data_IF_743968696894
#
_entry.id   IF_743968696894
#
_cell.length_a   1.000
_cell.length_b   1.000
_cell.length_c   1.000
_cell.angle_alpha   90.00
_cell.angle_beta   90.00
_cell.angle_gamma   90.00
#
_symmetry.space_group_name_H-M   'P 1'
#
loop_
_entity.id
_entity.type
_entity.pdbx_description
1 polymer ?
#
# COMPACT_ATOMS: atom_id res chain seq x y z
N UNK A 1 20.62 -19.39 11.26
CA UNK A 1 20.42 -19.39 10.14
C UNK A 1 19.97 -18.15 9.11
N UNK A 2 20.57 -17.61 8.77
CA UNK A 2 20.33 -16.69 8.11
C UNK A 2 18.85 -17.01 7.44
N UNK A 3 17.45 -16.61 7.66
CA UNK A 3 16.50 -16.57 6.50
C UNK A 3 16.38 -16.49 5.30
N UNK A 4 17.21 -15.76 4.56
CA UNK A 4 17.62 -15.30 3.07
C UNK A 4 18.72 -16.53 2.46
N UNK A 5 19.23 -17.30 3.35
CA UNK A 5 20.62 -18.17 2.83
C UNK A 5 20.20 -19.05 2.06
N UNK A 6 18.63 -19.63 1.84
CA UNK A 6 18.11 -20.18 0.89
C UNK A 6 17.57 -19.37 -0.60
N UNK A 7 17.57 -18.07 -0.81
CA UNK A 7 16.71 -17.21 -1.89
C UNK A 7 18.04 -16.41 -1.87
N UNK A 8 18.65 -16.16 -3.45
CA UNK A 8 19.00 -14.77 -3.84
C UNK A 8 17.64 -13.71 -3.33
N UNK A 9 17.93 -12.71 -2.56
CA UNK A 9 17.26 -11.49 -2.26
C UNK A 9 16.87 -10.75 -4.13
N UNK A 10 17.89 -10.53 -4.40
CA UNK A 10 17.82 -10.03 -5.92
C UNK A 10 17.00 -10.65 -6.74
N UNK A 11 16.53 -11.94 -6.50
CA UNK A 11 15.67 -12.76 -7.48
C UNK A 11 14.43 -12.63 -6.29
N UNK A 12 14.50 -12.76 -5.27
CA UNK A 12 12.68 -12.61 -4.80
C UNK A 12 12.37 -10.91 -5.02
N UNK A 13 12.80 -10.04 -5.09
CA UNK A 13 12.89 -8.29 -5.52
C UNK A 13 12.09 -8.46 -7.02
N UNK A 14 13.25 -9.19 -7.86
CA UNK A 14 12.59 -9.08 -9.32
C UNK A 14 10.99 -9.90 -9.38
N UNK A 15 10.81 -10.91 -8.38
CA UNK A 15 9.61 -11.51 -8.63
C UNK A 15 8.47 -10.82 -7.94
N UNK A 16 8.96 -10.02 -6.94
CA UNK A 16 7.82 -9.59 -6.49
C UNK A 16 7.37 -8.02 -7.38
N UNK A 17 8.45 -7.31 -7.89
CA UNK A 17 7.89 -6.22 -8.57
C UNK A 17 7.64 -6.60 -10.09
N UNK A 18 7.81 -7.80 -10.82
CA UNK A 18 7.23 -8.80 -11.64
C UNK A 18 5.69 -8.65 -11.50
N UNK A 19 5.61 -9.24 -10.22
CA UNK A 19 3.66 -9.65 -9.64
C UNK A 19 3.08 -8.13 -9.69
N UNK A 20 3.93 -7.51 -8.79
CA UNK A 20 3.31 -6.48 -8.80
C UNK A 20 2.80 -5.09 -9.63
N UNK A 21 3.69 -5.48 -10.97
CA UNK A 21 3.63 -4.54 -12.34
C UNK A 21 1.88 -5.16 -12.75
N UNK A 22 2.06 -6.66 -12.93
CA UNK A 22 1.39 -7.50 -13.38
C UNK A 22 -0.51 -7.47 -12.69
N UNK A 23 -0.10 -7.32 -11.56
CA UNK A 23 -1.57 -6.50 -10.91
C UNK A 23 -2.31 -5.98 -11.37
N UNK A 24 -3.43 -6.50 -11.29
CA UNK A 24 -4.63 -5.61 -11.94
C UNK A 24 -5.21 -4.30 -10.61
N UNK A 25 -4.66 -2.91 -11.51
CA UNK A 25 -5.22 -1.94 -10.12
C UNK A 25 -6.42 -1.77 -9.39
N UNK A 26 -7.60 -2.91 -9.95
CA UNK A 26 -8.75 -2.83 -9.24
C UNK A 26 -9.40 -1.80 -9.55
N UNK A 27 -10.32 -1.63 -8.53
CA UNK A 27 -11.32 -0.50 -8.36
C UNK A 27 -10.91 1.00 -8.00
N UNK A 28 -11.11 1.98 -9.05
CA UNK A 28 -10.39 2.93 -8.60
C UNK A 28 -10.93 3.86 -7.65
N UNK A 29 -10.15 4.24 -6.33
CA UNK A 29 -10.62 4.43 -5.28
C UNK A 29 -10.82 5.99 -5.59
N UNK A 30 -12.20 6.59 -4.69
CA UNK A 30 -12.17 8.06 -4.71
C UNK A 30 -11.18 8.42 -3.76
N UNK A 31 -10.04 8.74 -4.04
CA UNK A 31 -8.71 9.72 -3.63
C UNK A 31 -7.78 10.45 -4.78
N UNK A 32 -7.89 11.20 -4.43
CA UNK A 32 -6.99 12.60 -5.11
C UNK A 32 -5.90 12.32 -4.96
N UNK A 33 -5.16 10.89 -6.13
CA UNK A 33 -3.88 11.06 -5.73
C UNK A 33 -2.62 11.40 -5.99
N UNK A 34 -3.05 12.77 -7.21
CA UNK A 34 -2.10 13.79 -7.44
C UNK A 34 -1.76 14.85 -5.94
N UNK A 35 -2.13 14.54 -4.93
CA UNK A 35 -2.17 15.18 -4.01
C UNK A 35 -0.49 14.70 -2.96
N UNK A 36 -0.71 13.36 -3.30
CA UNK A 36 0.34 12.28 -3.01
C UNK A 36 1.68 12.14 -4.30
N UNK A 37 1.70 12.64 -5.28
CA UNK A 37 2.61 12.19 -6.18
C UNK A 37 3.43 14.00 -5.42
N UNK A 38 4.91 12.81 -5.82
CA UNK A 38 5.75 14.10 -5.33
C UNK A 38 5.38 15.47 -3.75
N UNK A 39 5.04 14.33 -3.12
CA UNK A 39 4.62 14.93 -1.35
C UNK A 39 5.93 14.94 -0.94
N UNK A 40 6.13 15.99 -0.38
CA UNK A 40 7.79 16.16 0.76
C UNK A 40 7.55 14.73 1.97
N UNK A 41 6.10 14.66 2.28
CA UNK A 41 6.59 14.09 3.93
C UNK A 41 6.10 12.54 3.61
N UNK A 42 6.53 11.16 4.16
CA UNK A 42 6.29 10.18 3.85
C UNK A 42 4.84 9.70 3.72
N UNK A 43 4.06 8.95 2.52
CA UNK A 43 3.04 8.56 2.70
C UNK A 43 2.27 7.16 3.10
N UNK A 44 1.65 7.20 4.41
CA UNK A 44 0.87 6.21 4.93
C UNK A 44 -0.09 5.82 4.88
N UNK A 45 -0.04 4.55 4.43
CA UNK A 45 -1.50 3.95 4.02
C UNK A 45 -1.91 3.55 5.24
N UNK A 46 -2.81 3.21 5.80
CA UNK A 46 -3.64 2.74 7.10
C UNK A 46 -5.23 2.35 6.72
N UNK A 47 -5.44 0.73 7.47
CA UNK A 47 -6.52 0.63 7.04
C UNK A 47 -6.87 -1.10 7.57
N UNK A 48 -7.85 -1.02 7.81
CA UNK A 48 -8.07 -3.19 8.07
C UNK A 48 -7.69 -3.53 6.83
N UNK A 49 -7.77 -4.88 7.47
CA UNK A 49 -7.68 -5.98 6.61
C UNK A 49 -8.37 -6.39 5.58
N UNK A 50 -7.84 -6.64 4.50
CA UNK A 50 -8.30 -7.09 3.11
C UNK A 50 -9.45 -5.16 3.00
N UNK A 51 -9.36 -4.29 2.60
CA UNK A 51 -9.30 -3.13 2.58
C UNK A 51 -8.78 -2.42 0.82
N UNK A 52 -7.90 -3.25 0.95
CA UNK A 52 -7.48 -2.90 -1.01
C UNK A 52 -5.93 -2.79 -0.57
N UNK A 53 -5.36 -1.73 0.40
CA UNK A 53 -4.17 -0.96 1.08
C UNK A 53 -2.77 -1.58 -0.40
N UNK A 54 -2.70 -2.72 -0.49
CA UNK A 54 -2.14 -2.90 -1.69
C UNK A 54 -2.47 -2.80 -3.27
N UNK A 55 -3.49 -2.79 -3.37
CA UNK A 55 -4.05 -2.53 -4.69
C UNK A 55 -3.75 -0.74 -4.84
N UNK A 56 -4.52 -0.04 -3.43
CA UNK A 56 -3.88 1.24 -3.47
C UNK A 56 -2.57 1.97 -4.20
N UNK A 57 -1.23 0.87 -3.20
CA UNK A 57 -0.32 1.44 -3.64
C UNK A 57 -0.09 0.99 -5.05
N UNK A 58 -0.78 -0.08 -5.82
CA UNK A 58 -0.65 -0.61 -7.18
C UNK A 58 -1.58 0.78 -8.04
N UNK A 59 -2.20 1.21 -7.81
CA UNK A 59 -3.13 2.31 -8.47
C UNK A 59 -2.08 3.40 -8.11
N UNK A 60 -1.53 4.10 -6.92
CA UNK A 60 -0.39 5.03 -6.96
C UNK A 60 0.26 4.81 -7.73
N UNK A 61 0.83 3.64 -7.99
CA UNK A 61 2.55 3.48 -8.57
C UNK A 61 2.41 4.13 -10.28
N UNK A 62 0.95 3.84 -10.67
CA UNK A 62 1.17 4.28 -11.76
C UNK A 62 1.55 5.64 -11.97
N UNK A 63 1.70 6.74 -11.45
CA UNK A 63 2.18 7.96 -11.43
C UNK A 63 3.78 7.57 -11.13
N UNK A 64 4.20 7.04 -11.34
CA UNK A 64 5.80 6.57 -11.16
C UNK A 64 6.45 6.08 -12.06
N UNK A 65 7.44 6.74 -12.86
CA UNK A 65 7.93 5.93 -13.70
C UNK A 65 8.71 4.56 -13.83
N UNK A 66 9.02 5.18 -12.52
CA UNK A 66 10.12 3.82 -11.57
C UNK A 66 10.12 3.61 -10.42
N UNK A 67 10.27 2.42 -9.88
CA UNK A 67 9.78 2.43 -8.60
C UNK A 67 10.95 1.23 -7.57
N UNK A 68 11.21 0.89 -6.14
CA UNK A 68 10.57 -0.19 -5.78
C UNK A 68 9.69 -0.40 -5.38
N UNK A 69 9.17 -1.82 -5.08
CA UNK A 69 8.20 -1.97 -4.37
C UNK A 69 8.82 -3.87 -3.80
N UNK A 70 8.14 -3.38 -2.14
CA UNK A 70 8.59 -4.82 -1.74
C UNK A 70 7.24 -5.22 -0.73
N UNK A 71 6.96 -6.40 -1.04
CA UNK A 71 5.85 -6.50 0.31
C UNK A 71 6.47 -7.55 1.24
N UNK A 72 6.61 -7.29 2.49
CA UNK A 72 7.08 -7.46 3.72
C UNK A 72 6.36 -8.66 4.76
N UNK A 73 5.34 -8.86 4.10
CA UNK A 73 4.32 -10.03 4.43
C UNK A 73 5.15 -11.29 3.83
N UNK A 74 5.86 -11.61 2.73
CA UNK A 74 6.56 -12.94 2.11
C UNK A 74 6.70 -13.67 2.69
N UNK A 75 6.46 -14.45 2.83
CA UNK A 75 7.27 -15.92 3.49
C UNK A 75 8.76 -16.02 3.60
N UNK A 76 9.09 -15.96 2.23
CA UNK A 76 10.61 -16.04 1.85
C UNK A 76 11.35 -14.73 2.80
N UNK A 77 10.44 -13.23 3.74
CA UNK A 77 11.00 -12.57 4.44
C UNK A 77 10.85 -13.04 5.90
N UNK A 78 10.39 -14.14 6.18
CA UNK A 78 10.30 -14.50 7.54
C UNK A 78 11.41 -14.31 8.23
N UNK A 79 11.51 -13.82 9.43
CA UNK A 79 12.66 -13.43 10.38
C UNK A 79 13.50 -12.15 10.04
N UNK A 80 13.39 -11.70 8.67
CA UNK A 80 13.96 -10.05 8.27
C UNK A 80 13.66 -8.86 9.20
N UNK A 81 15.29 -8.60 9.55
CA UNK A 81 15.00 -7.37 10.54
C UNK A 81 15.58 -5.60 9.42
N UNK A 82 16.25 -4.89 10.17
CA UNK A 82 16.46 -3.81 9.50
C UNK A 82 18.36 -4.08 8.07
N UNK A 83 18.64 -4.88 8.97
CA UNK A 83 20.01 -4.77 8.09
C UNK A 83 19.95 -5.49 6.59
N UNK A 84 18.82 -6.34 6.33
CA UNK A 84 18.47 -7.30 4.96
C UNK A 84 17.75 -5.80 4.43
N UNK A 85 17.16 -4.71 5.16
CA UNK A 85 16.36 -3.91 4.12
C UNK A 85 17.52 -2.62 3.83
N UNK A 86 18.72 -2.90 4.91
CA UNK A 86 19.88 -1.75 4.16
C UNK A 86 20.33 -2.63 2.57
N UNK A 87 20.11 -3.93 2.67
CA UNK A 87 20.63 -4.75 1.42
C UNK A 87 19.72 -4.40 0.18
N UNK A 88 18.54 -4.23 1.01
CA UNK A 88 17.09 -4.62 -0.43
C UNK A 88 18.08 -2.89 -1.01
N UNK A 89 18.25 -2.00 -0.30
CA UNK A 89 18.77 -0.62 -0.88
C UNK A 89 19.86 -0.80 -2.20
N UNK A 90 20.87 -1.08 -1.27
CA UNK A 90 22.38 -1.48 -1.68
C UNK A 90 21.50 -2.46 -3.60
N UNK A 91 20.82 -2.99 -3.19
CA UNK A 91 20.61 -4.21 -4.45
C UNK A 91 19.59 -2.61 -5.61
N UNK A 92 18.53 -2.55 -5.05
CA UNK A 92 18.05 -1.37 -5.61
C UNK A 92 19.19 -0.05 -6.20
N UNK A 93 19.50 0.55 -6.00
CA UNK A 93 20.79 1.79 -5.87
C UNK A 93 21.18 1.06 -7.09
N UNK A 94 22.38 -0.32 -6.82
CA UNK A 94 22.83 -0.62 -8.08
C UNK A 94 22.54 -0.98 -9.40
N UNK A 95 21.13 -1.66 -9.14
CA UNK A 95 20.16 -1.99 -10.51
C UNK A 95 19.46 -0.81 -10.84
N UNK A 96 19.27 0.31 -10.19
CA UNK A 96 18.10 1.18 -10.71
C UNK A 96 18.27 2.62 -10.08
N UNK A 97 19.85 3.18 -10.83
CA UNK A 97 20.56 4.02 -9.65
C UNK A 97 19.80 5.66 -10.17
N UNK A 98 19.50 6.43 -9.25
CA UNK A 98 18.72 7.96 -9.26
C UNK A 98 17.20 7.79 -9.29
N UNK A 99 16.62 6.35 -9.06
CA UNK A 99 15.17 6.25 -8.79
C UNK A 99 15.30 6.34 -7.63
N UNK A 100 13.95 7.09 -6.71
CA UNK A 100 14.09 7.51 -5.37
C UNK A 100 12.78 7.44 -4.82
N UNK A 101 11.83 6.56 -5.50
CA UNK A 101 10.26 6.25 -5.35
C UNK A 101 10.26 4.83 -4.55
N UNK A 102 9.62 4.66 -3.24
CA UNK A 102 10.06 3.17 -3.26
C UNK A 102 8.23 3.12 -2.11
N UNK A 103 8.16 2.11 -2.39
CA UNK A 103 6.80 1.35 -2.03
C UNK A 103 6.88 0.24 -0.89
N UNK A 104 6.69 0.44 -0.03
CA UNK A 104 6.98 -0.59 1.14
C UNK A 104 5.15 -1.17 1.82
N UNK A 105 5.16 -2.23 1.01
CA UNK A 105 3.89 -3.10 1.64
C UNK A 105 3.93 -3.83 2.69
N UNK A 106 3.18 -4.02 4.29
CA UNK A 106 2.98 -4.37 5.69
C UNK A 106 4.25 -4.00 6.47
N UNK A 107 4.77 -2.93 6.25
CA UNK A 107 5.86 -2.39 6.91
C UNK A 107 5.64 -2.43 8.80
N UNK A 108 5.03 -2.99 9.04
CA UNK A 108 4.84 -3.18 10.58
C UNK A 108 5.43 -4.61 10.72
N UNK A 109 5.29 -5.36 9.65
CA UNK A 109 6.08 -6.74 9.87
C UNK A 109 7.69 -6.74 10.43
N UNK A 110 8.40 -5.58 10.31
CA UNK A 110 9.54 -5.76 10.42
C UNK A 110 10.17 -4.32 11.84
N UNK A 111 11.02 -5.25 12.63
CA UNK A 111 10.64 -4.48 13.90
C UNK A 111 11.88 -3.17 13.68
N UNK A 112 11.46 -2.45 14.55
CA UNK A 112 12.07 -0.85 14.56
C UNK A 112 11.98 -0.10 12.93
N UNK A 113 11.46 -0.80 11.69
CA UNK A 113 11.16 -0.02 11.00
C UNK A 113 11.25 1.27 10.77
N UNK A 114 10.75 2.09 11.52
CA UNK A 114 10.64 3.53 11.63
C UNK A 114 12.14 4.13 11.67
N UNK A 115 13.24 3.80 12.07
CA UNK A 115 14.21 4.37 11.99
C UNK A 115 15.39 3.80 10.73
N UNK A 116 15.02 2.70 9.55
CA UNK A 116 15.31 2.73 8.52
C UNK A 116 14.57 3.53 7.38
N UNK A 117 12.75 3.98 7.60
CA UNK A 117 12.18 4.70 6.61
C UNK A 117 12.92 6.42 7.41
N UNK A 118 13.10 6.72 8.25
CA UNK A 118 13.75 7.94 8.33
C UNK A 118 14.79 7.91 7.66
N UNK A 119 15.78 7.36 7.57
CA UNK A 119 16.57 7.33 7.54
C UNK A 119 16.71 7.60 5.55
N UNK A 120 16.31 6.50 5.15
CA UNK A 120 15.90 6.96 3.32
C UNK A 120 14.91 7.91 2.89
N UNK A 121 14.07 8.50 3.79
CA UNK A 121 13.51 9.80 3.58
C UNK A 121 14.28 10.90 3.67
N UNK A 122 15.47 10.89 4.88
CA UNK A 122 16.22 11.91 4.90
C UNK A 122 17.42 11.95 3.80
N UNK A 123 17.52 10.53 2.89
CA UNK A 123 18.59 10.42 2.09
C UNK A 123 17.67 10.90 0.33
N UNK A 124 16.52 11.53 0.57
CA UNK A 124 15.18 12.20 -0.15
C UNK A 124 14.79 11.23 -0.84
N UNK A 125 14.43 9.82 -0.52
CA UNK A 125 13.50 9.01 -1.05
C UNK A 125 12.17 9.68 -1.10
N UNK A 126 10.64 9.35 -1.76
CA UNK A 126 9.51 9.30 -2.10
C UNK A 126 9.08 7.86 -1.13
N UNK A 127 8.83 8.22 0.20
CA UNK A 127 8.79 7.17 0.29
C UNK A 127 6.94 6.38 0.88
N UNK A 128 6.09 5.45 0.44
CA UNK A 128 4.82 4.78 0.30
C UNK A 128 4.95 3.87 1.38
N UNK A 129 3.92 3.61 2.49
CA UNK A 129 3.72 2.64 3.41
C UNK A 129 2.33 2.51 3.48
N UNK A 130 2.29 0.70 3.59
CA UNK A 130 1.28 0.40 3.85
C UNK A 130 1.34 -0.34 5.23
N UNK A 131 0.12 -0.43 6.14
CA UNK A 131 -0.06 -1.77 7.02
C UNK A 131 -1.05 -1.56 7.97
N UNK A 132 -2.08 -2.99 8.12
CA UNK A 132 -2.87 -3.50 8.31
C UNK A 132 -3.21 -3.00 9.77
N UNK A 133 -2.71 -2.80 10.98
CA UNK A 133 -2.74 -2.48 11.98
C UNK A 133 -2.75 -1.57 12.58
N UNK A 134 -3.29 -1.27 14.02
CA UNK A 134 -3.30 -0.20 14.74
C UNK A 134 -1.87 0.19 15.30
N UNK A 135 -1.22 -0.77 15.37
CA UNK A 135 0.25 -0.83 15.37
C UNK A 135 1.31 0.51 14.86
N UNK A 136 0.58 0.19 13.46
CA UNK A 136 1.16 1.71 12.91
C UNK A 136 0.39 2.74 12.95
N UNK A 137 -0.63 3.23 13.80
CA UNK A 137 -1.23 4.25 14.39
C UNK A 137 -0.64 4.25 16.03
N UNK A 138 0.35 3.44 16.09
CA UNK A 138 0.50 3.27 17.71
C UNK A 138 2.11 3.86 18.33
N UNK A 139 1.98 5.00 18.66
CA UNK A 139 3.29 5.40 19.44
C UNK A 139 4.30 5.34 18.27
N UNK A 140 4.69 4.52 17.54
CA UNK A 140 5.74 4.32 16.47
C UNK A 140 5.82 5.91 15.64
N UNK A 141 4.61 5.64 14.44
CA UNK A 141 4.40 7.04 13.96
C UNK A 141 4.73 8.15 14.84
N UNK A 142 4.29 8.06 15.96
CA UNK A 142 4.20 9.61 17.22
C UNK A 142 5.31 10.04 17.43
N UNK A 143 5.96 8.80 17.57
CA UNK A 143 7.62 9.67 18.33
C UNK A 143 8.46 9.87 17.51
N UNK A 144 8.56 8.74 16.39
CA UNK A 144 9.88 8.69 15.75
C UNK A 144 9.70 9.17 14.24
N UNK A 145 8.46 9.46 13.54
CA UNK A 145 8.10 10.06 12.42
C UNK A 145 7.53 11.31 12.42
N UNK A 146 6.76 11.51 13.54
CA UNK A 146 6.16 12.74 13.98
C UNK A 146 6.46 14.00 12.76
N UNK A 147 5.40 14.26 12.33
CA UNK A 147 5.83 15.94 11.31
C UNK A 147 6.20 15.69 9.73
N UNK A 148 6.35 14.24 9.96
CA UNK A 148 7.36 13.98 8.90
C UNK A 148 6.51 12.79 7.66
N UNK A 149 5.07 12.87 7.99
CA UNK A 149 4.53 11.65 7.32
C UNK A 149 2.65 12.16 7.29
N UNK A 150 2.21 12.30 6.02
CA UNK A 150 0.27 11.77 5.65
C UNK A 150 -0.13 10.68 6.00
N UNK A 151 -1.01 10.88 6.66
CA UNK A 151 -1.95 9.44 6.46
C UNK A 151 -2.98 9.49 5.22
N UNK A 152 -3.31 8.54 4.85
CA UNK A 152 -4.45 7.80 3.82
C UNK A 152 -4.90 6.70 4.73
N UNK A 153 -5.75 7.06 5.08
CA UNK A 153 -6.65 5.94 6.14
C UNK A 153 -7.79 5.36 4.95
N UNK A 154 -7.53 4.10 4.54
CA UNK A 154 -8.08 3.71 3.41
C UNK A 154 -9.44 2.44 4.31
N UNK A 155 -10.39 3.09 4.17
CA UNK A 155 -11.10 2.38 3.92
C UNK A 155 -12.13 0.90 3.56
N UNK A 156 -12.78 0.22 3.55
CA UNK A 156 -13.77 -0.62 2.60
C UNK A 156 -14.36 0.41 1.62
N UNK A 157 -14.63 -0.04 0.24
CA UNK A 157 -15.64 0.33 -0.25
C UNK A 157 -16.70 1.55 0.01
N UNK A 158 -16.50 2.35 -0.48
CA UNK A 158 -17.85 3.36 -0.38
C UNK A 158 -18.94 2.76 -0.90
N UNK A 159 -20.16 3.11 -0.60
CA UNK A 159 -21.54 2.38 -1.34
C UNK A 159 -21.27 2.86 -2.87
N UNK A 160 -21.04 3.75 -3.02
CA UNK A 160 -20.85 4.40 -4.56
C UNK A 160 -19.90 3.42 -5.37
N UNK A 161 -19.04 3.50 -5.19
CA UNK A 161 -17.80 2.23 -5.28
C UNK A 161 -18.35 0.83 -5.43
N UNK A 162 -18.73 0.39 -3.88
CA UNK A 162 -19.27 -0.97 -4.66
C UNK A 162 -20.70 -0.74 -5.56
N UNK A 163 -21.52 -0.01 -5.56
CA UNK A 163 -22.42 -0.37 -6.17
C UNK A 163 -21.60 -0.58 -7.96
N UNK A 164 -20.89 0.85 -8.53
CA UNK A 164 -20.24 0.38 -9.48
C UNK A 164 -19.79 -1.10 -9.48
N UNK A 165 -19.35 -1.83 -8.87
CA UNK A 165 -18.43 -3.03 -8.84
C UNK A 165 -19.88 -3.70 -9.44
N UNK A 166 -20.61 -3.83 -8.51
CA UNK A 166 -22.50 -4.27 -8.68
C UNK A 166 -22.89 -4.14 -10.24
N UNK A 167 -22.47 -3.25 -11.20
CA UNK A 167 -22.72 -3.16 -12.19
C UNK A 167 -24.06 -1.75 -12.36
N UNK A 168 -24.18 -1.05 -11.30
CA UNK A 168 -24.91 0.37 -10.95
C UNK A 168 -23.87 1.53 -11.10
N UNK A 169 -23.90 1.73 -12.18
CA UNK A 169 -23.20 3.19 -12.41
C UNK A 169 -23.98 4.34 -12.43
N UNK A 170 -25.03 4.49 -12.80
CA UNK A 170 -26.27 5.58 -12.82
C UNK A 170 -27.01 4.93 -11.99
N UNK A 171 -27.80 5.89 -10.71
CA UNK A 171 -29.12 4.97 -9.91
C UNK A 171 -30.17 5.63 -11.28
N UNK A 172 -31.10 4.27 -11.52
CA UNK A 172 -32.12 4.65 -12.38
C UNK A 172 -33.11 5.23 -12.13
N UNK A 173 -33.52 5.99 -12.56
CA UNK A 173 -35.23 7.27 -11.76
C UNK A 173 -36.17 6.03 -11.98
N UNK A 174 -37.02 6.59 -11.06
CA UNK A 174 -38.70 5.40 -10.68
C UNK A 174 -38.45 4.34 -9.47
N UNK A 175 -39.80 4.24 -9.56
CA UNK A 175 -40.35 3.29 -8.40
C UNK A 175 -39.37 1.81 -8.31
N UNK A 176 -38.93 1.30 -9.69
CA UNK A 176 -38.43 -0.45 -9.70
C UNK A 176 -37.28 -0.02 -9.54
N UNK A 177 -36.39 1.11 -9.54
CA UNK A 177 -35.27 1.38 -9.23
C UNK A 177 -34.47 1.79 -7.86
N UNK A 178 -35.45 2.59 -7.22
CA UNK A 178 -35.35 2.57 -5.44
C UNK A 178 -35.19 1.10 -5.03
N UNK A 179 -36.00 0.33 -5.24
CA UNK A 179 -36.10 -1.20 -4.49
C UNK A 179 -35.13 -1.97 -5.47
N UNK A 180 -34.08 -1.78 -6.43
CA UNK A 180 -32.93 -2.51 -6.61
C UNK A 180 -31.75 -1.87 -6.19
N UNK A 181 -31.66 -0.30 -5.26
CA UNK A 181 -30.41 -0.06 -4.79
C UNK A 181 -30.86 -0.11 -2.90
N UNK A 182 -32.23 -0.33 -2.83
CA UNK A 182 -32.43 -0.50 -1.19
C UNK A 182 -32.00 -2.36 -1.43
N UNK A 183 -32.08 -3.34 -2.21
CA UNK A 183 -31.26 -4.35 -2.47
C UNK A 183 -30.04 -4.65 -2.14
N UNK A 184 -29.15 -3.50 -3.11
CA UNK A 184 -27.82 -3.43 -3.03
C UNK A 184 -27.26 -2.72 -1.37
N UNK A 185 -28.11 -1.78 -1.38
CA UNK A 185 -27.73 -1.15 0.14
C UNK A 185 -27.46 -2.16 1.41
N UNK A 186 -28.27 -3.13 1.42
CA UNK A 186 -28.98 -4.30 2.40
C UNK A 186 -27.47 -4.76 2.28
N UNK A 187 -27.28 -5.37 0.98
CA UNK A 187 -26.10 -6.35 0.77
C UNK A 187 -25.13 -5.37 0.77
N UNK A 188 -24.68 -4.49 0.96
CA UNK A 188 -23.23 -3.33 1.33
C UNK A 188 -23.40 -3.53 2.89
N UNK A 189 -24.60 -3.33 3.49
CA UNK A 189 -24.40 -3.31 4.91
C UNK A 189 -24.27 -4.66 5.92
N UNK A 190 -24.38 -5.78 4.83
CA UNK A 190 -24.20 -6.87 4.93
C UNK A 190 -22.89 -7.37 4.88
N UNK A 191 -22.42 -7.23 3.92
CA UNK A 191 -20.97 -7.31 3.01
C UNK A 191 -19.78 -6.38 3.35
N UNK A 192 -20.28 -5.30 4.16
CA UNK A 192 -19.71 -4.40 5.30
C UNK A 192 -18.43 -3.68 4.10
N UNK A 193 -19.00 -3.88 2.44
CA UNK A 193 -18.63 -2.97 1.20
C UNK A 193 -16.64 -3.62 1.39
N UNK A 194 -16.39 -4.26 1.55
CA UNK A 194 -14.63 -5.23 1.47
C UNK A 194 -15.14 -5.34 0.44
N UNK A 195 -13.67 -5.03 -0.40
CA UNK A 195 -13.54 -6.26 -1.64
C UNK A 195 -13.16 -7.18 -1.58
#
# INVERSE_FOLDING_TARGET
MDPLSHYNLETVLVNQMQRFKNSKPGINRRINFLQYVNHPQIIVITGVRRCGKSTLLRQLADFFPSYLYVNLDDERFAGIGIHHLTEIMTIFEENQPGIRTIFLDEIQNIPEWERFVRRIHDDGYQVFLTGSNAQLLSSELGTRLTGRYVTISLWPFRFDEYSNIMGVSEFPQGTEAEAEIQRLFIRYLEEGGFP
#
